data_IF_807156835800
#
_entry.id   IF_807156835800
#
_cell.length_a   1.000
_cell.length_b   1.000
_cell.length_c   1.000
_cell.angle_alpha   90.00
_cell.angle_beta   90.00
_cell.angle_gamma   90.00
#
_symmetry.space_group_name_H-M   'P 1'
#
loop_
_entity.id
_entity.type
_entity.pdbx_description
1 polymer ?
#
# COMPACT_ATOMS: atom_id res chain seq x y z
N UNK A 1 -45.72 -1.96 -17.56
CA UNK A 1 -44.56 -3.15 -16.38
C UNK A 1 -43.50 -2.59 -16.82
N UNK A 2 -42.93 -2.25 -16.11
CA UNK A 2 -40.96 -1.89 -16.09
C UNK A 2 -41.10 -1.16 -14.56
N UNK A 3 -41.21 -1.53 -13.76
CA UNK A 3 -40.83 -0.84 -12.53
C UNK A 3 -39.37 -1.68 -11.75
N UNK A 4 -38.50 -0.97 -11.45
CA UNK A 4 -37.16 -0.96 -11.75
C UNK A 4 -36.16 0.02 -11.78
N UNK A 5 -36.13 0.65 -10.28
CA UNK A 5 -35.50 0.84 -9.46
C UNK A 5 -34.00 2.19 -9.51
N UNK A 6 -34.97 3.45 -9.51
CA UNK A 6 -34.13 4.12 -8.81
C UNK A 6 -33.60 4.36 -7.54
N UNK A 7 -32.44 3.62 -7.76
CA UNK A 7 -31.29 3.52 -6.60
C UNK A 7 -31.04 4.89 -6.52
N UNK A 8 -31.32 5.12 -5.17
CA UNK A 8 -30.76 6.55 -4.73
C UNK A 8 -29.22 6.64 -4.50
N UNK A 9 -28.17 6.99 -5.26
CA UNK A 9 -26.91 6.93 -4.85
C UNK A 9 -26.66 7.90 -3.79
N UNK A 10 -26.65 7.06 -2.56
CA UNK A 10 -25.97 7.12 -1.55
C UNK A 10 -24.78 7.96 -1.18
N UNK A 11 -24.35 8.97 -1.09
CA UNK A 11 -23.10 9.88 -0.81
C UNK A 11 -21.99 8.41 -0.89
N UNK A 12 -21.35 8.06 -1.11
CA UNK A 12 -20.68 6.57 -0.86
C UNK A 12 -19.27 7.15 0.27
N UNK A 13 -19.79 7.15 1.22
CA UNK A 13 -18.76 7.16 2.47
C UNK A 13 -17.68 6.36 1.92
N UNK A 14 -16.36 6.52 2.04
CA UNK A 14 -15.38 5.78 2.19
C UNK A 14 -15.66 4.68 2.87
N UNK A 15 -15.67 3.55 2.31
CA UNK A 15 -15.81 1.85 2.45
C UNK A 15 -15.33 1.76 3.88
N UNK A 16 -16.29 1.53 4.72
CA UNK A 16 -15.37 1.65 6.41
C UNK A 16 -14.19 0.74 6.89
N UNK A 17 -13.93 -0.20 5.90
CA UNK A 17 -12.78 -1.44 5.34
C UNK A 17 -11.32 -1.08 4.96
N UNK A 18 -11.73 0.44 4.02
CA UNK A 18 -11.48 1.22 3.45
C UNK A 18 -9.81 1.94 4.92
N UNK A 19 -11.15 2.60 5.32
CA UNK A 19 -10.34 3.68 5.99
C UNK A 19 -9.46 2.87 7.04
N UNK A 20 -10.11 1.28 7.34
CA UNK A 20 -9.67 0.81 8.53
C UNK A 20 -8.02 0.32 8.49
N UNK A 21 -7.91 -0.15 7.28
CA UNK A 21 -6.90 -0.75 6.78
C UNK A 21 -5.88 0.14 6.47
N UNK A 22 -6.55 1.74 6.14
CA UNK A 22 -5.28 2.61 6.14
C UNK A 22 -4.77 2.89 7.41
N UNK A 23 -5.44 3.18 8.33
CA UNK A 23 -5.18 3.85 9.71
C UNK A 23 -4.53 2.69 10.55
N UNK A 24 -4.72 1.38 9.98
CA UNK A 24 -4.40 0.02 10.47
C UNK A 24 -2.67 0.18 10.29
N UNK A 25 -2.56 0.39 8.56
CA UNK A 25 -1.09 0.47 7.87
C UNK A 25 0.02 1.43 8.60
N UNK A 26 -0.97 2.97 8.64
CA UNK A 26 0.06 3.75 9.21
C UNK A 26 0.45 3.74 11.04
N UNK A 27 -0.50 3.06 11.30
CA UNK A 27 0.29 2.00 12.84
C UNK A 27 1.25 1.07 12.65
N UNK A 28 0.90 -0.11 11.79
CA UNK A 28 1.49 -0.98 12.15
C UNK A 28 2.69 -1.28 11.06
N UNK A 29 2.89 -0.86 10.22
CA UNK A 29 4.22 -0.44 9.43
C UNK A 29 5.07 0.47 10.02
N UNK A 30 5.25 1.63 10.82
CA UNK A 30 6.27 2.21 11.92
C UNK A 30 6.12 1.06 12.78
N UNK A 31 5.30 0.66 13.31
CA UNK A 31 5.74 -0.12 15.07
C UNK A 31 6.13 -1.70 14.68
N UNK A 32 6.26 -1.96 12.87
CA UNK A 32 7.07 -3.26 12.50
C UNK A 32 8.27 -2.57 12.41
N UNK A 33 8.59 -1.55 12.07
CA UNK A 33 10.30 -1.12 11.47
C UNK A 33 10.83 -0.86 12.95
N UNK A 34 10.06 -0.22 13.75
CA UNK A 34 10.83 0.04 15.25
C UNK A 34 11.15 -1.07 15.72
N UNK A 35 10.05 -2.39 15.78
CA UNK A 35 10.19 -4.17 16.18
C UNK A 35 11.32 -4.07 15.52
N UNK A 36 11.44 -4.47 14.44
CA UNK A 36 12.68 -5.00 13.42
C UNK A 36 14.10 -4.21 14.04
N UNK A 37 13.98 -3.24 13.30
CA UNK A 37 15.31 -2.25 13.67
C UNK A 37 15.65 -1.84 14.96
N UNK A 38 14.63 -2.01 16.25
CA UNK A 38 15.23 -1.64 17.47
C UNK A 38 15.34 0.15 17.83
N UNK A 39 15.43 1.32 16.90
CA UNK A 39 15.34 2.49 16.81
C UNK A 39 14.57 3.17 16.41
N UNK A 40 14.34 4.74 17.16
CA UNK A 40 13.51 5.77 16.60
C UNK A 40 14.12 6.63 15.47
N UNK A 41 15.59 6.00 15.52
CA UNK A 41 16.83 7.24 14.72
C UNK A 41 16.89 6.90 13.62
N UNK A 42 16.01 5.92 13.12
CA UNK A 42 16.19 5.38 11.72
C UNK A 42 15.67 6.18 10.63
N UNK A 43 16.18 6.84 9.91
CA UNK A 43 15.42 8.03 9.09
C UNK A 43 15.26 7.37 8.04
N UNK A 44 15.56 5.97 7.49
CA UNK A 44 15.58 5.60 6.28
C UNK A 44 14.00 4.78 6.26
N UNK A 45 13.89 4.10 7.72
CA UNK A 45 12.20 3.80 7.79
C UNK A 45 11.16 4.24 7.79
N UNK A 46 11.24 5.86 8.42
CA UNK A 46 10.14 6.77 8.13
C UNK A 46 9.99 7.33 6.61
N UNK A 47 11.24 7.33 5.85
CA UNK A 47 10.70 7.76 4.60
C UNK A 47 10.29 6.85 3.94
N UNK A 48 10.51 5.37 3.90
CA UNK A 48 9.74 4.65 3.67
C UNK A 48 8.71 3.92 3.53
N UNK A 49 8.62 4.40 5.15
CA UNK A 49 6.72 4.56 5.50
C UNK A 49 6.06 5.80 4.71
N UNK A 50 6.51 6.74 4.60
CA UNK A 50 6.07 7.93 4.15
C UNK A 50 5.81 7.63 2.40
N UNK A 51 6.86 7.15 1.83
CA UNK A 51 6.99 6.78 0.60
C UNK A 51 5.71 5.76 0.33
N UNK A 52 5.01 4.82 0.83
CA UNK A 52 4.10 3.95 0.73
C UNK A 52 3.06 4.47 1.24
N UNK A 53 3.09 5.18 2.31
CA UNK A 53 1.89 5.07 3.01
C UNK A 53 1.22 6.77 2.28
N UNK A 54 1.87 7.58 2.13
CA UNK A 54 1.30 8.95 1.61
C UNK A 54 0.89 8.95 0.28
N UNK A 55 1.33 7.96 -0.61
CA UNK A 55 0.90 8.06 -1.86
C UNK A 55 -0.48 7.44 -1.92
N UNK A 56 -0.42 6.39 -1.20
CA UNK A 56 -1.87 5.19 -1.01
C UNK A 56 -3.18 6.16 -0.40
N UNK A 57 -2.70 6.93 0.57
CA UNK A 57 -3.39 7.89 1.05
C UNK A 57 -4.16 8.72 0.35
N UNK A 58 -2.96 9.57 -0.61
CA UNK A 58 -3.79 10.38 -1.69
C UNK A 58 -4.80 9.54 -2.57
N UNK A 59 -4.20 9.00 -3.07
CA UNK A 59 -4.69 7.29 -3.99
C UNK A 59 -6.23 7.71 -3.42
N UNK A 60 -6.24 6.81 -2.18
CA UNK A 60 -7.05 6.37 -1.75
C UNK A 60 -8.29 7.40 -1.52
N UNK A 61 -8.15 8.93 -0.76
CA UNK A 61 -9.19 10.12 -0.76
C UNK A 61 -9.05 10.78 -1.61
N UNK A 62 -8.19 10.52 -2.99
CA UNK A 62 -8.75 11.19 -4.20
C UNK A 62 -10.01 10.35 -5.15
N UNK A 63 -9.61 8.77 -5.11
CA UNK A 63 -10.27 7.66 -5.82
C UNK A 63 -11.79 7.91 -4.65
N UNK A 64 -11.87 7.40 -3.56
CA UNK A 64 -13.09 7.40 -2.81
C UNK A 64 -14.18 9.01 -3.36
N UNK A 65 -13.41 9.96 -3.82
CA UNK A 65 -13.92 11.18 -3.99
C UNK A 65 -15.21 11.65 -5.03
N UNK A 66 -13.85 10.64 -6.38
CA UNK A 66 -14.07 10.46 -7.71
C UNK A 66 -15.19 9.24 -8.39
N UNK A 67 -14.40 8.40 -7.65
CA UNK A 67 -15.08 6.78 -8.00
C UNK A 67 -15.04 6.06 -6.87
N UNK A 68 -15.72 6.07 -6.15
CA UNK A 68 -16.17 5.42 -4.71
C UNK A 68 -16.80 3.50 -5.41
N UNK A 69 -16.72 3.58 -6.62
CA UNK A 69 -17.39 2.45 -7.09
C UNK A 69 -16.13 1.47 -7.42
N UNK A 70 -15.39 2.01 -8.21
CA UNK A 70 -13.57 1.60 -8.38
C UNK A 70 -13.22 1.08 -7.18
N UNK A 71 -13.37 1.60 -5.70
CA UNK A 71 -12.71 0.79 -4.60
C UNK A 71 -13.80 -0.12 -4.22
N UNK A 72 -14.55 0.41 -4.31
CA UNK A 72 -16.12 -0.81 -3.82
C UNK A 72 -15.41 -2.25 -4.24
N UNK A 73 -15.38 -1.99 -5.76
CA UNK A 73 -14.93 -3.44 -6.78
C UNK A 73 -13.68 -3.80 -6.36
N UNK A 74 -12.02 -3.36 -5.86
CA UNK A 74 -11.37 -3.40 -5.62
C UNK A 74 -11.02 -3.86 -4.08
N UNK A 75 -11.85 -3.66 -3.03
CA UNK A 75 -12.03 -4.47 -1.89
C UNK A 75 -12.84 -4.99 -1.36
N UNK A 76 -13.13 -5.78 -2.40
CA UNK A 76 -14.03 -7.30 -2.28
C UNK A 76 -12.65 -8.09 -2.04
N UNK A 77 -11.89 -8.64 -1.05
CA UNK A 77 -11.17 -9.64 -0.44
C UNK A 77 -11.01 -11.13 -1.01
N UNK A 78 -11.64 -11.22 -2.14
CA UNK A 78 -11.77 -12.80 -2.38
C UNK A 78 -11.50 -12.41 -3.88
N UNK A 79 -10.02 -13.01 -4.09
CA UNK A 79 -9.03 -13.28 -5.12
C UNK A 79 -9.54 -14.62 -6.12
N UNK A 80 -10.76 -14.42 -6.74
CA UNK A 80 -11.58 -15.47 -7.29
C UNK A 80 -10.33 -16.61 -8.27
N UNK A 81 -9.26 -16.21 -8.65
CA UNK A 81 -8.31 -16.82 -9.42
C UNK A 81 -7.07 -17.15 -9.04
N UNK A 82 -6.94 -18.60 -9.24
CA UNK A 82 -6.02 -19.65 -8.37
C UNK A 82 -4.80 -19.17 -8.32
N UNK A 83 -4.46 -19.06 -9.52
CA UNK A 83 -2.91 -18.72 -10.16
C UNK A 83 -2.46 -17.07 -9.54
N UNK A 84 -3.17 -16.61 -8.93
CA UNK A 84 -3.55 -14.80 -8.23
C UNK A 84 -2.88 -14.89 -6.72
N UNK A 85 -3.66 -16.33 -6.33
CA UNK A 85 -3.54 -16.74 -4.50
C UNK A 85 -2.76 -17.70 -4.81
N UNK A 86 -1.93 -18.35 -5.65
CA UNK A 86 -0.45 -18.95 -5.76
C UNK A 86 0.83 -17.69 -5.86
N UNK A 87 0.27 -16.61 -6.70
CA UNK A 87 1.73 -15.09 -6.39
C UNK A 87 1.71 -14.63 -5.26
N UNK A 88 -0.18 -14.48 -4.53
CA UNK A 88 0.00 -13.98 -3.18
C UNK A 88 1.22 -15.14 -1.97
N UNK A 89 0.24 -16.22 -1.59
CA UNK A 89 1.07 -16.96 -1.22
C UNK A 89 2.52 -16.81 -1.47
N UNK A 90 3.45 -17.08 -2.78
CA UNK A 90 4.49 -17.37 -2.81
C UNK A 90 5.31 -16.01 -2.39
N UNK A 91 4.81 -15.13 -3.00
CA UNK A 91 5.26 -13.39 -2.41
C UNK A 91 5.07 -13.02 -1.15
N UNK A 92 4.32 -13.43 -0.31
CA UNK A 92 4.59 -13.15 1.06
C UNK A 92 5.50 -13.24 1.61
N UNK A 93 6.06 -14.61 1.62
CA UNK A 93 7.61 -14.19 2.28
C UNK A 93 8.85 -13.31 2.00
N UNK A 94 8.63 -13.39 0.87
CA UNK A 94 9.07 -12.24 0.04
C UNK A 94 9.34 -10.77 0.66
N UNK A 95 7.89 -10.76 0.48
CA UNK A 95 7.58 -9.32 0.77
C UNK A 95 8.22 -8.92 2.61
N UNK A 96 7.67 -10.41 3.61
CA UNK A 96 8.22 -9.98 4.63
C UNK A 96 9.94 -10.02 4.94
N UNK A 97 10.48 -10.83 4.53
CA UNK A 97 11.82 -10.42 4.23
C UNK A 97 12.38 -9.34 3.42
N UNK A 98 11.63 -9.06 2.60
CA UNK A 98 12.09 -7.76 2.31
C UNK A 98 11.69 -6.41 3.30
N UNK A 99 11.16 -6.39 4.52
CA UNK A 99 10.45 -5.67 4.90
C UNK A 99 11.42 -6.12 6.69
N UNK A 100 11.49 -7.49 6.89
CA UNK A 100 12.49 -7.86 8.01
C UNK A 100 14.03 -7.77 8.17
N UNK A 101 14.58 -7.77 6.63
CA UNK A 101 16.32 -7.94 6.53
C UNK A 101 16.96 -6.55 6.92
N UNK A 102 16.26 -5.20 6.15
CA UNK A 102 17.05 -4.20 6.73
C UNK A 102 16.99 -3.71 8.00
N UNK A 103 15.61 -3.98 8.85
CA UNK A 103 15.92 -3.86 10.46
C UNK A 103 16.94 -4.51 10.64
N UNK A 104 17.32 -5.96 10.58
CA UNK A 104 17.85 -6.76 11.03
C UNK A 104 19.23 -6.49 10.69
N UNK A 105 19.91 -5.77 9.53
CA UNK A 105 20.79 -4.92 8.60
C UNK A 105 21.44 -4.06 9.44
N UNK A 106 20.35 -2.89 10.22
CA UNK A 106 20.32 -1.83 10.65
C UNK A 106 21.08 -2.08 12.44
N UNK A 107 20.19 -3.24 12.75
CA UNK A 107 20.32 -3.73 14.15
C UNK A 107 21.87 -4.52 14.56
N UNK A 108 22.33 -5.24 13.33
CA UNK A 108 23.55 -5.42 13.74
C UNK A 108 24.49 -5.01 12.40
N UNK A 109 24.13 -3.82 12.47
CA UNK A 109 25.25 -2.81 11.94
C UNK A 109 25.77 -3.97 10.18
N UNK A 110 24.97 -4.80 9.43
CA UNK A 110 25.33 -5.81 8.54
C UNK A 110 26.11 -4.86 7.41
N UNK A 111 25.63 -3.19 7.24
CA UNK A 111 25.92 -2.34 5.79
C UNK A 111 26.13 -1.24 6.18
N UNK A 112 26.27 -0.65 5.59
CA UNK A 112 26.87 1.11 6.11
C UNK A 112 27.17 1.45 4.44
N UNK A 113 25.40 2.04 3.63
CA UNK A 113 25.80 2.07 2.42
C UNK A 113 25.76 3.59 2.26
N UNK A 114 26.74 4.48 1.59
CA UNK A 114 26.45 5.66 1.19
C UNK A 114 24.73 6.22 1.11
N UNK A 115 24.71 7.51 1.84
CA UNK A 115 23.72 7.75 1.88
C UNK A 115 22.92 8.29 0.30
N UNK A 116 23.50 8.60 -0.60
CA UNK A 116 23.79 8.92 -1.90
C UNK A 116 22.72 7.59 -2.47
N UNK A 117 22.79 6.23 -2.33
CA UNK A 117 22.64 5.07 -2.99
C UNK A 117 21.20 4.77 -2.77
N UNK A 118 21.34 5.10 -0.65
CA UNK A 118 20.00 4.97 -0.56
C UNK A 118 19.24 5.97 -1.20
N UNK A 119 19.57 7.08 -1.14
CA UNK A 119 18.52 8.51 -1.89
C UNK A 119 17.85 7.64 -3.41
N UNK A 120 19.33 7.24 -3.86
CA UNK A 120 18.65 6.58 -5.10
C UNK A 120 17.90 5.52 -5.67
N UNK A 121 17.80 4.34 -4.68
CA UNK A 121 17.23 2.98 -4.31
C UNK A 121 15.54 4.04 -4.24
N UNK A 122 15.55 4.38 -3.03
CA UNK A 122 13.92 5.19 -2.30
C UNK A 122 13.91 6.20 -3.79
N UNK A 123 14.29 6.51 -4.69
CA UNK A 123 13.57 7.51 -5.74
C UNK A 123 13.56 6.71 -6.52
N UNK A 124 13.82 5.50 -6.90
CA UNK A 124 13.37 4.83 -7.84
C UNK A 124 12.04 3.78 -7.48
N UNK A 125 12.06 3.22 -6.32
CA UNK A 125 11.05 2.67 -5.75
C UNK A 125 9.43 3.49 -5.81
N UNK A 126 9.72 4.65 -5.30
CA UNK A 126 8.65 5.70 -5.44
C UNK A 126 8.16 6.12 -7.28
N UNK A 127 9.11 6.00 -8.04
CA UNK A 127 8.43 6.36 -9.01
C UNK A 127 7.56 4.96 -9.76
N UNK A 128 8.34 3.79 -9.34
CA UNK A 128 7.92 2.50 -9.69
C UNK A 128 6.33 2.34 -8.99
N UNK A 129 6.37 2.82 -7.27
CA UNK A 129 5.36 2.96 -7.17
C UNK A 129 4.38 4.03 -7.52
N UNK A 130 4.65 5.01 -7.79
CA UNK A 130 3.28 5.94 -8.88
C UNK A 130 3.19 5.55 -10.18
N UNK A 131 4.24 4.70 -10.78
CA UNK A 131 3.50 3.90 -12.14
C UNK A 131 2.71 3.34 -11.45
N UNK A 132 2.83 2.23 -10.93
CA UNK A 132 1.42 1.33 -10.56
C UNK A 132 0.32 2.36 -10.61
N UNK A 133 0.07 3.21 -9.05
CA UNK A 133 -0.73 4.18 -9.44
C UNK A 133 -1.30 4.45 -10.23
N UNK A 134 -0.90 5.02 -11.29
CA UNK A 134 -0.69 5.56 -12.83
C UNK A 134 -1.65 4.96 -13.79
N UNK A 135 -1.21 3.41 -13.36
CA UNK A 135 -1.61 2.09 -13.94
C UNK A 135 -3.56 2.03 -13.49
N UNK A 136 -3.45 1.92 -11.73
CA UNK A 136 -4.62 1.94 -11.25
C UNK A 136 -5.73 2.99 -12.27
N UNK A 137 -5.74 4.07 -12.64
CA UNK A 137 -5.96 5.15 -12.84
C UNK A 137 -6.55 4.99 -14.43
N UNK A 138 -5.61 4.60 -15.19
CA UNK A 138 -5.86 4.21 -16.58
C UNK A 138 -6.92 3.51 -16.81
N UNK A 139 -6.61 2.05 -15.71
CA UNK A 139 -7.30 1.01 -15.97
C UNK A 139 -8.75 1.10 -14.92
N UNK A 140 -9.59 2.35 -14.33
CA UNK A 140 -10.25 2.31 -13.93
C UNK A 140 -10.87 1.57 -13.83
N UNK A 141 -11.68 1.04 -15.19
CA UNK A 141 -13.10 0.78 -16.03
C UNK A 141 -12.48 -0.69 -16.27
N UNK A 142 -11.53 -1.34 -16.02
CA UNK A 142 -10.89 -2.99 -15.75
C UNK A 142 -11.64 -3.30 -14.68
N UNK A 143 -12.79 -4.40 -14.08
CA UNK A 143 -12.84 -4.87 -13.22
C UNK A 143 -14.27 -5.45 -12.87
#
# INVERSE_FOLDING_TARGET
MATGQTGTLEPAGTPKGALSRLVAAWMILPLFFVATGGSLRWWEAWISCAELLVPMTVFLFRTARRDPAFLARRFKLREKERSQRHVLAWGAPFLLAALIIPGFDRRHGWSEPPVAAVATAMAMVLAGYLLVLRVFVENRWAG
#
